data_IF_508313998036
#
_entry.id   IF_508313998036
#
_cell.length_a   1.000
_cell.length_b   1.000
_cell.length_c   1.000
_cell.angle_alpha   90.00
_cell.angle_beta   90.00
_cell.angle_gamma   90.00
#
_symmetry.space_group_name_H-M   'P 1'
#
loop_
_entity.id
_entity.type
_entity.pdbx_description
1 polymer ?
#
# COMPACT_ATOMS: atom_id res chain seq x y z
N UNK A 1 36.36 -1.60 0.03
CA UNK A 1 34.80 -2.14 0.14
C UNK A 1 34.74 -0.49 0.14
N UNK A 2 34.10 0.32 -0.77
CA UNK A 2 33.46 1.63 -0.55
C UNK A 2 32.50 1.55 0.79
N UNK A 3 31.63 2.15 1.84
CA UNK A 3 31.19 1.91 2.68
C UNK A 3 30.09 3.24 2.45
N UNK A 4 28.85 2.81 1.83
CA UNK A 4 28.17 4.03 1.50
C UNK A 4 27.04 3.89 1.92
N UNK A 5 26.63 5.02 2.62
CA UNK A 5 25.50 5.56 3.99
C UNK A 5 24.15 4.90 2.87
N UNK A 6 24.37 4.96 1.59
CA UNK A 6 22.85 4.76 1.28
C UNK A 6 22.50 3.26 1.60
N UNK A 7 23.30 2.75 1.42
CA UNK A 7 23.57 1.17 1.35
C UNK A 7 22.39 0.26 2.97
N UNK A 8 22.71 0.80 3.54
CA UNK A 8 22.15 0.53 4.64
C UNK A 8 20.57 0.74 4.69
N UNK A 9 20.42 1.98 4.23
CA UNK A 9 18.74 2.75 4.35
C UNK A 9 18.28 1.74 3.28
N UNK A 10 18.58 1.52 1.97
CA UNK A 10 18.37 0.79 0.61
C UNK A 10 17.95 -0.84 1.44
N UNK A 11 19.26 -1.17 2.14
CA UNK A 11 18.84 -2.83 2.76
C UNK A 11 17.65 -2.88 3.58
N UNK A 12 17.46 -2.16 4.92
CA UNK A 12 16.89 -1.90 5.42
C UNK A 12 15.14 -1.73 5.14
N UNK A 13 15.39 -0.82 3.61
CA UNK A 13 14.11 -1.15 3.02
C UNK A 13 13.34 -1.82 2.85
N UNK A 14 14.33 -2.80 1.55
CA UNK A 14 14.49 -4.29 0.85
C UNK A 14 13.69 -5.25 1.68
N UNK A 15 14.24 -5.00 3.65
CA UNK A 15 13.92 -5.98 4.04
C UNK A 15 12.10 -5.46 4.40
N UNK A 16 11.87 -4.46 4.75
CA UNK A 16 10.82 -3.63 4.82
C UNK A 16 9.90 -4.02 3.79
N UNK A 17 10.16 -4.19 2.12
CA UNK A 17 9.08 -3.90 1.30
C UNK A 17 8.86 -5.89 0.75
N UNK A 18 9.95 -6.45 1.29
CA UNK A 18 9.83 -7.76 0.77
C UNK A 18 9.27 -8.89 1.73
N UNK A 19 9.59 -8.50 3.44
CA UNK A 19 9.69 -9.29 4.25
C UNK A 19 8.86 -8.98 5.45
N UNK A 20 9.33 -7.40 5.91
CA UNK A 20 8.48 -6.51 6.56
C UNK A 20 7.06 -6.25 6.59
N UNK A 21 6.66 -6.13 5.27
CA UNK A 21 5.05 -5.63 4.88
C UNK A 21 4.13 -7.18 5.11
N UNK A 22 4.60 -8.23 4.78
CA UNK A 22 4.59 -9.68 4.82
C UNK A 22 3.88 -10.18 6.39
N UNK A 23 5.14 -10.06 7.40
CA UNK A 23 4.83 -10.04 8.53
C UNK A 23 3.96 -8.86 9.50
N UNK A 24 4.21 -7.51 8.96
CA UNK A 24 2.76 -7.09 9.77
C UNK A 24 2.05 -7.64 9.38
N UNK A 25 1.45 -7.54 8.31
CA UNK A 25 -0.31 -8.33 7.77
C UNK A 25 -0.53 -9.66 8.79
N UNK A 26 0.35 -10.40 8.74
CA UNK A 26 0.25 -11.49 9.79
C UNK A 26 -0.12 -11.28 11.15
N UNK A 27 0.30 -10.54 11.22
CA UNK A 27 0.73 -9.86 13.01
C UNK A 27 -1.16 -9.22 13.24
N UNK A 28 -1.99 -8.57 12.47
CA UNK A 28 -2.79 -8.43 12.93
C UNK A 28 -3.88 -9.37 13.39
N UNK A 29 -4.66 -9.20 14.42
CA UNK A 29 -5.51 -10.23 14.97
C UNK A 29 -6.70 -10.20 14.19
N UNK A 30 -7.18 -11.45 13.96
CA UNK A 30 -8.43 -11.71 13.01
C UNK A 30 -9.81 -10.83 13.75
N UNK A 31 -11.07 -9.95 13.04
CA UNK A 31 -11.72 -9.21 13.17
C UNK A 31 -13.17 -10.12 13.23
N UNK A 32 -13.87 -10.05 14.06
CA UNK A 32 -15.11 -10.87 14.27
C UNK A 32 -16.48 -9.80 14.15
N UNK A 33 -17.37 -9.95 13.69
CA UNK A 33 -18.88 -9.11 13.78
C UNK A 33 -19.78 -9.92 13.38
N UNK A 34 -21.24 -9.23 13.87
CA UNK A 34 -22.02 -10.50 13.12
C UNK A 34 -23.15 -9.13 12.50
N UNK A 35 -23.70 -10.36 11.50
CA UNK A 35 -24.47 -8.89 10.46
C UNK A 35 -25.78 -9.19 10.92
N UNK A 36 -26.67 -7.96 10.72
CA UNK A 36 -27.98 -7.92 11.50
C UNK A 36 -28.21 -9.25 10.80
N UNK A 37 -28.21 -10.13 10.01
CA UNK A 37 -28.95 -11.37 10.05
C UNK A 37 -28.52 -12.46 10.60
N UNK A 38 -27.92 -12.47 11.48
CA UNK A 38 -27.36 -13.51 12.12
C UNK A 38 -25.77 -14.35 11.79
N UNK A 39 -25.84 -13.69 10.86
CA UNK A 39 -24.10 -14.58 10.39
C UNK A 39 -23.21 -14.01 11.00
N UNK A 40 -22.55 -14.83 11.31
CA UNK A 40 -20.57 -14.55 12.46
C UNK A 40 -20.01 -14.01 11.14
N UNK A 41 -19.20 -12.91 10.88
CA UNK A 41 -18.67 -13.16 9.89
C UNK A 41 -16.86 -12.37 10.72
N UNK A 42 -16.02 -13.53 10.04
CA UNK A 42 -14.53 -13.20 10.59
C UNK A 42 -13.79 -12.95 9.58
N UNK A 43 -12.83 -11.87 9.85
CA UNK A 43 -11.93 -11.51 8.79
C UNK A 43 -10.48 -11.28 8.92
N UNK A 44 -9.46 -12.50 8.47
CA UNK A 44 -8.18 -12.55 8.58
C UNK A 44 -7.58 -11.89 7.13
N UNK A 45 -6.30 -11.42 7.44
CA UNK A 45 -5.57 -10.99 6.58
C UNK A 45 -4.57 -11.99 6.79
N UNK A 46 -4.11 -12.36 4.97
CA UNK A 46 -3.20 -13.70 4.29
C UNK A 46 -2.18 -13.06 3.89
N UNK A 47 -1.35 -11.54 3.77
CA UNK A 47 -0.28 -11.41 3.49
C UNK A 47 -0.49 -9.71 3.01
N UNK A 48 0.56 -8.81 2.65
CA UNK A 48 0.94 -7.97 2.16
C UNK A 48 1.89 -7.74 1.17
N UNK A 49 2.44 -6.95 0.28
CA UNK A 49 2.46 -6.95 -0.73
C UNK A 49 3.32 -5.56 -1.06
N UNK A 50 4.00 -5.08 -1.41
CA UNK A 50 4.33 -3.57 -1.97
C UNK A 50 4.89 -3.62 -3.64
N UNK A 51 3.67 -3.09 -4.30
CA UNK A 51 3.99 -3.09 -5.09
C UNK A 51 4.62 -1.83 -6.22
N UNK A 52 5.51 -1.86 -7.71
CA UNK A 52 6.01 -0.77 -8.60
C UNK A 52 5.13 0.72 -8.54
N UNK A 53 5.79 2.09 -8.32
CA UNK A 53 5.30 3.14 -8.89
C UNK A 53 4.61 3.08 -10.15
N UNK A 54 3.75 3.51 -10.23
CA UNK A 54 3.34 3.69 -11.26
C UNK A 54 1.61 4.73 -11.20
N UNK A 55 1.51 5.13 -12.27
CA UNK A 55 0.66 6.09 -12.62
C UNK A 55 -0.94 5.36 -13.09
N UNK A 56 -1.98 5.85 -11.67
CA UNK A 56 -3.07 6.02 -12.29
C UNK A 56 -3.79 6.62 -13.04
N UNK A 57 -3.86 6.62 -14.46
CA UNK A 57 -4.52 7.36 -15.42
C UNK A 57 -6.50 7.57 -15.15
N UNK A 58 -6.98 8.64 -14.53
CA UNK A 58 -8.13 8.62 -13.98
C UNK A 58 -9.24 8.53 -16.10
N UNK A 59 -9.92 7.38 -15.99
CA UNK A 59 -10.64 6.87 -17.20
C UNK A 59 -10.52 5.35 -17.68
N UNK A 60 -9.39 4.92 -17.44
CA UNK A 60 -8.99 3.56 -18.13
C UNK A 60 -9.59 2.21 -17.36
N UNK A 61 -10.42 1.70 -17.93
CA UNK A 61 -11.04 0.72 -17.19
C UNK A 61 -10.40 -0.76 -16.83
N UNK A 62 -9.23 -0.94 -17.12
CA UNK A 62 -8.29 -1.55 -17.35
C UNK A 62 -7.25 -1.53 -16.29
N UNK A 63 -6.61 -2.48 -15.36
CA UNK A 63 -5.72 -2.95 -14.71
C UNK A 63 -4.06 -2.97 -15.64
N UNK A 64 -4.42 -2.81 -16.87
CA UNK A 64 -3.17 -3.33 -17.96
C UNK A 64 -3.14 -1.71 -18.08
N UNK A 65 -3.12 -0.90 -17.86
CA UNK A 65 -2.94 0.68 -18.14
C UNK A 65 -2.23 1.03 -17.23
N UNK A 66 -1.62 0.49 -16.01
CA UNK A 66 -1.00 0.93 -15.13
C UNK A 66 0.66 1.66 -15.67
N UNK A 67 0.84 3.38 -16.28
CA UNK A 67 2.49 3.51 -16.73
C UNK A 67 3.37 3.57 -15.68
N UNK A 68 4.65 3.00 -16.14
CA UNK A 68 5.75 2.76 -14.70
C UNK A 68 5.82 4.38 -14.87
N UNK A 69 6.02 4.91 -13.50
CA UNK A 69 6.10 5.88 -12.88
C UNK A 69 7.58 6.13 -12.63
N UNK A 70 8.59 7.12 -13.36
CA UNK A 70 9.97 6.99 -13.19
C UNK A 70 10.57 8.34 -12.14
N UNK A 71 11.24 8.55 -11.31
CA UNK A 71 11.69 9.41 -10.37
C UNK A 71 12.22 10.76 -11.43
N UNK A 72 12.48 10.75 -12.34
CA UNK A 72 12.47 12.33 -12.76
C UNK A 72 11.13 12.77 -13.20
N UNK A 73 9.98 11.61 -12.94
CA UNK A 73 8.96 12.64 -13.80
C UNK A 73 8.14 13.19 -12.37
N UNK A 74 8.35 12.34 -11.75
CA UNK A 74 7.93 12.97 -9.88
C UNK A 74 8.56 14.20 -9.73
N UNK A 75 9.68 14.25 -9.86
CA UNK A 75 10.69 15.42 -9.74
C UNK A 75 9.86 16.68 -10.41
N UNK A 76 9.63 16.26 -11.71
CA UNK A 76 9.17 17.71 -12.92
C UNK A 76 7.96 17.64 -12.04
N UNK A 77 7.23 16.54 -11.94
CA UNK A 77 5.45 16.87 -12.05
C UNK A 77 5.22 17.44 -10.63
N UNK A 78 6.17 17.43 -9.65
CA UNK A 78 5.99 17.56 -7.89
C UNK A 78 4.97 16.13 -7.45
N UNK A 79 5.28 15.08 -8.17
CA UNK A 79 4.75 13.77 -7.45
C UNK A 79 5.35 13.44 -6.65
N UNK A 80 4.89 12.57 -5.63
CA UNK A 80 5.62 11.68 -4.71
C UNK A 80 5.71 10.41 -5.33
N UNK A 81 6.90 9.69 -5.59
CA UNK A 81 7.19 8.25 -6.03
C UNK A 81 6.75 7.19 -5.20
N UNK A 82 5.70 6.61 -5.51
CA UNK A 82 4.75 6.07 -4.68
C UNK A 82 4.01 4.81 -5.23
N UNK A 83 4.37 3.42 -3.99
CA UNK A 83 3.80 2.44 -4.70
C UNK A 83 2.72 1.69 -4.12
N UNK A 84 1.45 0.49 -4.72
CA UNK A 84 0.32 0.65 -4.07
C UNK A 84 0.81 -0.74 -3.29
N UNK A 85 0.44 -0.45 -1.79
CA UNK A 85 0.20 -1.37 -1.02
C UNK A 85 -1.04 -2.09 -1.33
N UNK A 86 -0.88 -3.94 -1.74
CA UNK A 86 -1.95 -4.93 -1.76
C UNK A 86 -1.68 -5.58 -0.73
N UNK A 87 -2.83 -6.02 -0.18
CA UNK A 87 -3.57 -6.97 0.99
C UNK A 87 -4.21 -7.82 1.01
N UNK A 88 -3.89 -9.29 0.77
CA UNK A 88 -5.13 -10.17 0.66
C UNK A 88 -5.40 -10.31 1.80
N UNK A 89 -6.89 -10.47 2.18
CA UNK A 89 -7.76 -10.76 3.16
C UNK A 89 -8.91 -11.90 2.84
N UNK A 90 -8.79 -13.33 3.89
CA UNK A 90 -9.64 -14.08 3.88
C UNK A 90 -10.81 -13.56 4.41
N UNK A 91 -12.02 -14.14 4.39
CA UNK A 91 -13.13 -13.63 5.11
C UNK A 91 -14.09 -15.37 4.64
N UNK A 92 -14.46 -15.39 6.28
CA UNK A 92 -15.32 -16.31 6.48
C UNK A 92 -16.15 -16.38 7.37
N UNK A 93 -17.33 -17.07 6.87
CA UNK A 93 -18.65 -16.72 7.54
C UNK A 93 -19.32 -18.15 7.98
N UNK A 94 -19.31 -17.70 9.50
CA UNK A 94 -20.06 -19.07 10.58
C UNK A 94 -19.22 -20.12 10.48
N UNK A 95 -17.47 -19.63 10.40
CA UNK A 95 -16.74 -20.72 10.42
C UNK A 95 -15.95 -21.18 9.22
N UNK A 96 -16.94 -21.22 8.32
CA UNK A 96 -16.67 -21.43 6.80
C UNK A 96 -15.67 -20.65 5.59
N UNK A 97 -14.81 -21.06 5.12
CA UNK A 97 -14.06 -20.06 4.01
C UNK A 97 -14.89 -19.61 2.85
N UNK A 98 -15.76 -18.34 2.99
CA UNK A 98 -16.41 -17.93 1.98
C UNK A 98 -15.61 -17.05 0.66
N UNK A 99 -14.58 -16.55 1.30
CA UNK A 99 -13.66 -15.46 0.34
C UNK A 99 -12.18 -14.99 0.67
N UNK A 100 -11.42 -15.10 -0.64
CA UNK A 100 -10.46 -14.62 -0.47
C UNK A 100 -10.04 -13.21 -1.47
N UNK A 101 -10.60 -12.23 -1.24
CA UNK A 101 -9.81 -11.23 -1.83
C UNK A 101 -8.31 -10.42 -1.85
N UNK A 102 -8.18 -9.69 -2.91
CA UNK A 102 -6.68 -8.83 -2.81
C UNK A 102 -7.30 -7.45 -3.10
N UNK A 103 -6.85 -6.29 -1.90
CA UNK A 103 -7.54 -5.22 -2.16
C UNK A 103 -6.25 -4.26 -1.96
N UNK A 104 -6.18 -2.99 -2.79
CA UNK A 104 -4.90 -2.15 -2.69
C UNK A 104 -5.47 -0.84 -0.95
N UNK A 105 -4.80 -1.75 0.16
CA UNK A 105 -5.41 -0.05 0.97
C UNK A 105 -4.50 1.26 1.18
N UNK A 106 -3.91 1.21 0.17
CA UNK A 106 -2.79 2.86 0.05
C UNK A 106 -1.75 2.42 -0.77
N UNK A 107 -1.28 3.96 -0.41
CA UNK A 107 0.25 3.97 -1.31
C UNK A 107 0.83 4.39 -0.78
N UNK A 108 2.96 3.88 -0.77
CA UNK A 108 3.85 3.78 -0.13
C UNK A 108 4.78 4.15 -0.62
N UNK A 109 5.58 5.78 -0.27
CA UNK A 109 6.72 5.99 -0.82
C UNK A 109 7.90 5.13 -0.99
N UNK A 110 8.08 4.98 -2.19
CA UNK A 110 9.43 3.89 -2.68
C UNK A 110 10.72 4.69 -2.69
N UNK A 111 11.90 4.03 -1.90
CA UNK A 111 13.33 4.02 -1.68
C UNK A 111 13.42 4.46 -3.22
N UNK A 112 14.46 5.03 -3.56
CA UNK A 112 15.38 5.15 -4.49
C UNK A 112 16.12 4.26 -4.48
N UNK A 113 16.78 3.37 -6.02
CA UNK A 113 17.61 1.97 -5.50
C UNK A 113 17.30 1.02 -4.62
N UNK A 114 16.30 1.01 -4.21
CA UNK A 114 15.58 -0.58 -3.78
C UNK A 114 14.88 -1.02 -4.25
N UNK A 115 14.60 -2.82 -3.69
CA UNK A 115 14.24 -3.56 -4.84
C UNK A 115 12.85 -2.89 -5.46
N UNK A 116 11.90 -2.57 -4.68
CA UNK A 116 10.50 -1.56 -5.83
C UNK A 116 10.68 -0.59 -6.44
N UNK A 117 11.73 -0.54 -6.79
CA UNK A 117 12.80 0.80 -7.43
C UNK A 117 12.95 0.40 -9.08
N UNK A 118 11.84 1.43 -10.00
CA UNK A 118 12.36 0.87 -11.50
C UNK A 118 13.91 1.10 -11.84
N UNK A 119 14.12 1.62 -10.83
CA UNK A 119 16.51 1.94 -10.86
C UNK A 119 16.91 1.38 -10.43
N UNK A 120 16.41 0.28 -10.12
CA UNK A 120 17.52 -0.75 -9.35
C UNK A 120 18.69 -0.91 -10.80
N UNK A 121 17.98 -1.71 -11.52
CA UNK A 121 18.41 -2.80 -12.46
C UNK A 121 18.99 -2.25 -13.45
N UNK A 122 18.60 -0.62 -13.35
CA UNK A 122 18.85 0.39 -14.87
C UNK A 122 20.52 0.87 -14.81
N UNK A 123 21.01 0.17 -16.27
CA UNK A 123 22.68 0.75 -16.56
C UNK A 123 22.94 2.31 -16.49
N UNK A 124 24.16 2.85 -16.33
CA UNK A 124 23.93 4.14 -16.52
C UNK A 124 23.78 4.93 -17.65
N UNK A 125 23.74 4.11 -18.49
CA UNK A 125 23.19 4.58 -20.19
C UNK A 125 21.54 4.50 -19.57
N UNK A 126 21.04 3.81 -19.10
CA UNK A 126 19.61 3.48 -19.08
C UNK A 126 19.49 4.86 -17.75
N UNK A 127 20.11 5.11 -17.22
CA UNK A 127 19.39 6.02 -16.21
C UNK A 127 19.51 7.94 -16.56
N UNK A 128 20.68 7.32 -17.61
CA UNK A 128 20.85 8.94 -18.15
C UNK A 128 19.53 8.99 -19.62
N UNK A 129 19.54 8.25 -20.24
CA UNK A 129 18.21 8.14 -21.04
C UNK A 129 17.29 8.58 -20.27
N UNK A 130 16.60 7.61 -18.79
CA UNK A 130 15.55 8.26 -18.08
C UNK A 130 15.59 9.84 -17.51
N UNK A 131 16.69 10.50 -17.57
CA UNK A 131 16.85 11.54 -17.27
C UNK A 131 17.51 11.63 -15.54
N UNK A 132 18.11 10.61 -15.10
CA UNK A 132 18.97 10.03 -14.27
C UNK A 132 20.43 10.48 -13.77
N UNK A 133 20.74 10.82 -12.84
CA UNK A 133 22.32 10.95 -12.33
C UNK A 133 22.57 9.40 -13.00
N UNK A 134 23.80 9.15 -13.68
CA UNK A 134 24.57 8.12 -14.30
C UNK A 134 24.85 7.66 -13.00
N UNK A 135 25.53 8.08 -11.90
CA UNK A 135 26.11 7.35 -11.06
C UNK A 135 25.03 7.56 -9.65
N UNK A 136 23.48 7.60 -9.62
CA UNK A 136 22.42 7.80 -8.70
C UNK A 136 22.67 6.59 -7.42
N UNK A 137 23.10 6.78 -6.70
CA UNK A 137 23.47 5.89 -5.26
C UNK A 137 22.24 6.01 -4.21
N UNK A 138 20.81 6.48 -4.83
CA UNK A 138 19.34 6.36 -4.23
C UNK A 138 20.04 6.95 -2.21
N UNK A 139 19.14 5.67 -1.40
CA UNK A 139 18.77 5.58 -0.16
C UNK A 139 17.49 7.28 0.39
N UNK A 140 17.01 7.63 -0.50
CA UNK A 140 15.99 8.71 -0.59
C UNK A 140 14.56 8.48 -1.28
N UNK A 141 13.56 9.59 -1.01
CA UNK A 141 12.36 9.46 -1.10
C UNK A 141 12.64 10.34 -2.09
N UNK A 142 11.20 10.32 -2.97
CA UNK A 142 10.88 11.55 -3.64
C UNK A 142 9.45 11.84 -3.11
N UNK A 143 9.01 13.18 -2.41
CA UNK A 143 8.08 13.48 -1.66
C UNK A 143 7.46 14.63 -2.56
N UNK A 144 6.02 15.16 -3.35
CA UNK A 144 5.86 15.77 -4.12
C UNK A 144 6.98 16.88 -4.49
N UNK A 145 7.34 16.23 -5.20
CA UNK A 145 8.71 16.26 -6.14
C UNK A 145 10.38 17.02 -5.56
N UNK A 146 10.16 16.49 -3.81
CA UNK A 146 11.57 17.13 -3.53
C UNK A 146 11.94 15.78 -2.69
N UNK A 147 13.00 15.42 -2.78
CA UNK A 147 13.89 14.30 -2.27
C UNK A 147 14.05 15.16 -0.67
N UNK A 148 13.43 13.77 -0.32
CA UNK A 148 13.62 13.27 1.80
C UNK A 148 14.04 12.03 1.71
N UNK A 149 15.30 12.32 2.94
CA UNK A 149 16.15 11.28 4.16
C UNK A 149 15.52 11.22 4.74
N UNK A 150 15.60 9.52 5.28
CA UNK A 150 14.84 9.30 6.79
C UNK A 150 15.97 9.20 7.39
N UNK A 151 16.53 9.91 8.70
CA UNK A 151 17.37 9.91 9.56
C UNK A 151 16.52 8.81 10.95
N UNK A 152 17.59 7.83 11.29
CA UNK A 152 16.56 7.21 12.05
C UNK A 152 17.69 8.15 13.46
N UNK A 153 17.04 8.22 14.53
CA UNK A 153 17.61 9.04 15.66
C UNK A 153 17.10 7.90 17.10
N UNK A 154 18.15 7.26 17.29
CA UNK A 154 18.30 5.90 18.85
C UNK A 154 16.88 4.93 17.90
N UNK A 155 15.47 4.91 18.71
CA UNK A 155 14.56 3.99 18.01
C UNK A 155 13.47 4.89 16.76
N UNK A 156 14.08 6.10 16.80
CA UNK A 156 12.88 7.20 15.99
C UNK A 156 13.05 6.98 14.85
N UNK A 157 12.58 6.58 13.48
CA UNK A 157 12.43 7.01 12.44
C UNK A 157 11.38 8.29 12.01
N UNK A 158 12.90 9.70 11.67
CA UNK A 158 12.28 11.06 11.70
C UNK A 158 12.53 11.13 10.25
N UNK A 159 10.93 11.73 9.44
CA UNK A 159 11.00 12.52 8.49
C UNK A 159 10.97 14.16 8.38
N UNK A 160 12.62 14.38 8.18
CA UNK A 160 12.71 15.74 8.00
C UNK A 160 12.31 16.14 6.71
N UNK A 161 10.67 17.01 6.49
CA UNK A 161 10.62 17.60 5.42
C UNK A 161 10.58 19.05 5.97
N UNK A 162 11.57 19.96 5.33
CA UNK A 162 12.31 21.53 5.08
C UNK A 162 10.67 22.31 4.30
N UNK A 163 10.45 22.54 5.01
CA UNK A 163 9.05 22.90 4.39
C UNK A 163 7.48 22.20 4.92
N UNK A 164 6.65 22.60 5.38
CA UNK A 164 5.21 21.80 5.61
C UNK A 164 4.95 21.23 7.07
N UNK A 165 5.63 20.82 7.96
CA UNK A 165 5.36 20.90 9.31
C UNK A 165 4.43 19.55 9.56
N UNK A 166 4.35 18.55 8.66
CA UNK A 166 3.99 16.93 9.02
C UNK A 166 5.43 16.23 9.60
N UNK A 167 5.06 16.27 10.78
CA UNK A 167 6.06 15.45 11.72
C UNK A 167 5.21 13.84 11.92
N UNK A 168 5.76 13.26 11.53
CA UNK A 168 5.39 11.72 11.47
C UNK A 168 6.67 11.69 12.41
N UNK A 169 6.50 11.20 13.59
CA UNK A 169 6.99 10.90 15.04
C UNK A 169 6.85 8.95 14.27
N UNK A 170 7.71 8.27 14.84
CA UNK A 170 7.63 6.64 14.28
C UNK A 170 8.71 6.04 15.85
N UNK A 171 7.96 5.58 16.92
CA UNK A 171 8.58 4.77 18.03
C UNK A 171 9.22 3.58 16.77
N UNK A 172 10.30 2.93 17.33
CA UNK A 172 10.77 1.60 16.67
C UNK A 172 10.05 0.80 17.85
N UNK A 173 9.48 -0.69 17.11
CA UNK A 173 8.81 -1.18 18.25
C UNK A 173 7.27 -1.21 17.94
N UNK A 174 6.64 -2.13 17.28
CA UNK A 174 4.97 -2.44 17.62
C UNK A 174 3.80 -1.28 17.00
N UNK A 175 3.89 0.23 17.09
CA UNK A 175 2.34 0.76 16.95
C UNK A 175 2.32 1.04 16.30
N UNK A 176 2.91 1.43 14.44
CA UNK A 176 2.71 2.04 13.48
C UNK A 176 2.34 0.74 12.69
N UNK A 177 2.43 -0.15 12.90
CA UNK A 177 1.75 -0.83 11.67
C UNK A 177 0.56 -0.99 12.33
N UNK A 178 0.30 -0.98 13.80
CA UNK A 178 -1.35 -0.91 14.29
C UNK A 178 -2.25 0.34 14.04
N UNK A 179 -1.12 1.31 14.12
CA UNK A 179 -2.44 2.35 14.07
C UNK A 179 -2.65 2.68 12.23
N UNK A 180 -1.94 2.86 11.51
CA UNK A 180 -1.87 2.64 10.15
C UNK A 180 -2.59 1.69 9.20
N UNK A 181 -2.59 0.32 9.49
CA UNK A 181 -2.89 -0.27 9.33
C UNK A 181 -4.86 -0.67 10.07
N UNK A 182 -4.70 0.17 11.25
CA UNK A 182 -6.17 -0.07 12.02
C UNK A 182 -7.53 1.27 11.11
N UNK A 183 -6.64 2.42 11.01
CA UNK A 183 -7.05 3.64 10.36
C UNK A 183 -7.37 2.76 8.61
N UNK A 184 -7.02 2.14 8.33
CA UNK A 184 -7.08 1.84 6.69
C UNK A 184 -7.79 0.42 7.40
N UNK A 185 -8.04 -0.36 8.07
CA UNK A 185 -9.06 -1.38 8.61
C UNK A 185 -10.77 -1.05 8.59
N UNK A 186 -10.66 0.37 9.56
CA UNK A 186 -11.96 1.03 9.61
C UNK A 186 -12.52 1.51 8.05
N UNK A 187 -11.70 2.09 7.35
CA UNK A 187 -11.89 2.58 6.17
C UNK A 187 -12.15 1.36 5.30
N UNK A 188 -11.70 0.49 5.21
CA UNK A 188 -11.89 -1.07 4.23
C UNK A 188 -13.16 -1.64 4.99
N UNK A 189 -13.23 -2.30 6.69
CA UNK A 189 -14.66 -2.19 7.42
C UNK A 189 -16.32 -1.09 6.70
N UNK A 190 -15.51 -0.19 7.17
CA UNK A 190 -16.45 0.99 6.59
C UNK A 190 -17.08 0.83 5.48
N UNK A 191 -16.48 1.00 3.87
CA UNK A 191 -16.26 0.33 2.55
C UNK A 191 -17.06 -0.80 2.59
N UNK A 192 -16.15 -2.10 2.90
CA UNK A 192 -16.74 -3.72 3.04
C UNK A 192 -18.25 -3.59 3.59
N UNK A 193 -18.57 -3.21 4.32
CA UNK A 193 -19.64 -3.50 5.00
C UNK A 193 -20.55 -2.36 4.05
N UNK A 194 -20.75 -1.16 3.29
CA UNK A 194 -21.52 -0.98 2.64
C UNK A 194 -21.70 -1.69 1.20
N UNK A 195 -20.54 -1.97 1.05
CA UNK A 195 -20.69 -3.00 -0.60
C UNK A 195 -21.30 -4.35 -0.17
N UNK A 196 -21.46 -4.88 1.22
CA UNK A 196 -22.11 -5.78 1.52
C UNK A 196 -23.36 -5.54 1.75
N UNK A 197 -23.67 -4.40 2.56
CA UNK A 197 -25.12 -4.00 2.51
C UNK A 197 -25.88 -3.82 1.00
N UNK A 198 -25.04 -3.25 0.32
CA UNK A 198 -25.70 -2.84 -0.76
C UNK A 198 -25.89 -4.25 -1.63
N UNK A 199 -25.14 -5.02 -1.88
CA UNK A 199 -24.75 -6.70 -2.35
C UNK A 199 -26.20 -7.54 -1.80
N UNK A 200 -26.39 -6.89 -0.92
CA UNK A 200 -27.44 -7.91 -0.22
C UNK A 200 -28.96 -7.45 -0.15
N UNK A 201 -28.47 -5.83 -0.14
CA UNK A 201 -29.96 -4.86 -0.76
C UNK A 201 -29.94 -4.79 -2.13
N UNK A 202 -29.47 -5.51 -3.32
CA UNK A 202 -29.99 -5.67 -4.55
C UNK A 202 -30.23 -7.46 -4.52
N UNK A 203 -29.64 -8.04 -3.82
CA UNK A 203 -29.86 -9.30 -3.68
C UNK A 203 -31.40 -9.99 -3.42
N UNK A 204 -32.12 -9.08 -2.26
CA UNK A 204 -33.10 -8.90 -1.55
C UNK A 204 -34.23 -8.02 -2.84
N UNK A 205 -33.60 -6.98 -3.21
CA UNK A 205 -34.72 -6.55 -4.57
C UNK A 205 -35.24 -7.77 -5.71
N UNK A 206 -34.09 -7.70 -5.80
CA UNK A 206 -34.18 -9.09 -7.21
C UNK A 206 -34.86 -9.79 -6.75
N UNK A 207 -35.35 -10.73 -5.82
CA UNK A 207 -35.85 -12.12 -5.41
C UNK A 207 -37.16 -11.30 -4.79
N UNK A 208 -37.56 -10.01 -4.42
CA UNK A 208 -38.93 -9.80 -4.11
C UNK A 208 -40.24 -9.06 -5.73
N UNK A 209 -39.18 -8.76 -6.92
CA UNK A 209 -39.55 -8.37 -7.92
C UNK A 209 -40.21 -9.65 -8.88
N UNK A 210 -40.06 -10.69 -8.57
CA UNK A 210 -40.37 -11.76 -9.49
C UNK A 210 -41.88 -12.41 -8.88
N UNK A 211 -42.27 -11.87 -7.73
CA UNK A 211 -43.92 -12.60 -7.04
C UNK A 211 -44.76 -11.81 -7.26
N UNK A 212 -45.14 -10.70 -7.95
CA UNK A 212 -45.83 -9.21 -8.42
C UNK A 212 -46.60 -9.48 -9.98
N UNK A 213 -46.43 -10.58 -11.13
CA UNK A 213 -46.81 -11.09 -12.31
C UNK A 213 -47.79 -11.82 -12.28
N UNK A 214 -48.37 -12.76 -11.24
CA UNK A 214 -49.18 -13.65 -11.81
C UNK A 214 -50.27 -13.89 -10.72
N UNK A 215 -51.17 -12.99 -10.79
CA UNK A 215 -53.05 -13.38 -11.35
C UNK A 215 -53.88 -12.17 -12.40
#
# INVERSE_FOLDING_TARGET
MECDIASYHVESFNYLAEQGVQLAALDVPAEKFRLPNGDAVELRYTGAQLGYPSLEIKGATSVIDQLKLFPSECRQRGLTYRGPLKVGIEIRMNGIRTDLCEVIVGEVPIMLRSSRCHLQWLTREQLIAHGEEGNEKGGYFICKGSEKVFFAIGRYIVLFSKLDGCFFFCPAQTAITKVIIMMTIVMIITTMIDILMTKTFVATKKTSSTYEGVL
#
